data_IF_051047962518
#
_entry.id   IF_051047962518
#
_cell.length_a   1.000
_cell.length_b   1.000
_cell.length_c   1.000
_cell.angle_alpha   90.00
_cell.angle_beta   90.00
_cell.angle_gamma   90.00
#
_symmetry.space_group_name_H-M   'P 1'
#
loop_
_entity.id
_entity.type
_entity.pdbx_description
1 polymer ?
#
# COMPACT_ATOMS: atom_id res chain seq x y z
N UNK A 1 19.54 20.37 -13.83
CA UNK A 1 20.37 18.86 -14.12
C UNK A 1 18.67 18.09 -13.72
N UNK A 2 18.91 17.08 -14.15
CA UNK A 2 17.81 15.78 -14.08
C UNK A 2 18.65 14.72 -13.14
N UNK A 3 17.71 14.50 -12.09
CA UNK A 3 18.82 13.20 -10.99
C UNK A 3 17.61 12.05 -10.80
N UNK A 4 17.42 11.10 -10.77
CA UNK A 4 16.87 9.88 -10.34
C UNK A 4 17.42 9.12 -8.78
N UNK A 5 16.18 8.28 -8.09
CA UNK A 5 16.37 7.47 -7.48
C UNK A 5 15.54 6.94 -7.33
N UNK A 6 15.99 5.09 -7.68
CA UNK A 6 14.85 4.36 -8.20
C UNK A 6 13.91 4.89 -9.66
N UNK A 7 12.92 4.47 -8.73
CA UNK A 7 11.88 5.08 -9.57
C UNK A 7 11.39 6.53 -9.33
N UNK A 8 11.51 7.48 -8.96
CA UNK A 8 11.66 9.07 -8.82
C UNK A 8 12.31 9.49 -9.91
N UNK A 9 12.47 10.78 -10.56
CA UNK A 9 12.97 11.44 -10.98
C UNK A 9 12.59 12.89 -10.53
N UNK A 10 14.01 13.64 -10.66
CA UNK A 10 13.65 15.05 -9.80
C UNK A 10 14.86 15.47 -10.56
N UNK A 11 14.47 17.20 -10.68
CA UNK A 11 15.15 18.24 -10.60
C UNK A 11 14.88 19.60 -9.88
N UNK A 12 16.02 20.12 -9.08
CA UNK A 12 16.23 21.21 -8.06
C UNK A 12 15.86 22.40 -9.15
N UNK A 13 15.01 23.46 -8.50
CA UNK A 13 15.29 24.36 -9.25
C UNK A 13 15.94 25.63 -7.52
N UNK A 14 15.24 27.05 -7.74
CA UNK A 14 16.09 27.84 -7.09
C UNK A 14 15.75 27.60 -5.40
N UNK A 15 15.65 27.14 -4.92
CA UNK A 15 15.32 26.58 -3.54
C UNK A 15 16.14 27.01 -2.40
N UNK A 16 17.35 26.55 -2.92
CA UNK A 16 18.61 26.37 -1.58
C UNK A 16 18.68 27.68 -1.16
N UNK A 17 19.20 27.86 0.84
CA UNK A 17 19.21 28.98 0.99
C UNK A 17 18.38 30.03 1.18
N UNK A 18 17.13 30.32 0.56
CA UNK A 18 16.55 30.86 0.21
C UNK A 18 15.62 31.20 1.40
N UNK A 19 15.05 32.77 2.17
CA UNK A 19 13.60 32.56 3.13
C UNK A 19 12.61 32.40 2.19
N UNK A 20 11.48 31.81 2.22
CA UNK A 20 10.16 31.51 1.82
C UNK A 20 9.74 30.56 1.92
N UNK A 21 8.37 30.30 2.17
CA UNK A 21 7.95 29.24 2.10
C UNK A 21 7.48 28.35 0.78
N UNK A 22 7.28 27.39 1.12
CA UNK A 22 7.03 26.04 0.30
C UNK A 22 5.47 25.90 -0.21
N UNK A 23 5.45 25.84 -1.40
CA UNK A 23 3.74 25.26 -2.09
C UNK A 23 4.16 24.54 -3.18
N UNK A 24 2.88 23.09 -2.89
CA UNK A 24 3.58 22.11 -3.71
C UNK A 24 2.12 22.01 -4.59
N UNK A 25 2.19 21.33 -5.62
CA UNK A 25 1.67 21.02 -6.68
C UNK A 25 1.44 20.36 -6.86
N UNK A 26 0.08 19.29 -7.66
CA UNK A 26 0.65 18.58 -8.88
C UNK A 26 0.37 19.07 -10.00
N UNK A 27 0.54 18.24 -11.62
CA UNK A 27 1.05 18.90 -12.96
C UNK A 27 0.16 18.50 -13.36
N UNK A 28 -0.44 17.54 -13.94
CA UNK A 28 -1.55 17.26 -15.04
C UNK A 28 -2.91 17.61 -14.59
N UNK A 29 -3.76 18.24 -15.16
CA UNK A 29 -4.83 18.72 -15.12
C UNK A 29 -4.95 19.76 -13.61
N UNK A 30 -3.57 20.27 -13.15
CA UNK A 30 -3.30 21.31 -11.98
C UNK A 30 -2.69 22.40 -12.63
N UNK A 31 -1.69 21.99 -13.30
CA UNK A 31 -1.25 23.26 -13.41
C UNK A 31 -0.70 23.26 -15.09
N UNK A 32 -0.82 22.38 -16.07
CA UNK A 32 -1.45 22.23 -17.43
C UNK A 32 -2.19 21.42 -17.98
N UNK A 33 -3.08 21.32 -18.76
CA UNK A 33 -3.69 20.36 -19.36
C UNK A 33 -3.34 18.94 -19.80
N UNK A 34 -3.76 17.90 -19.21
CA UNK A 34 -2.75 16.42 -19.08
C UNK A 34 -2.78 16.22 -21.17
N UNK A 35 -3.11 16.55 -22.07
CA UNK A 35 -3.40 16.38 -23.41
C UNK A 35 -2.62 17.30 -24.32
N UNK A 36 -2.88 18.46 -24.11
CA UNK A 36 -2.43 19.52 -24.94
C UNK A 36 -1.03 20.31 -24.01
N UNK A 37 -0.72 20.04 -22.88
CA UNK A 37 0.68 20.32 -21.71
C UNK A 37 0.72 21.97 -21.91
N UNK A 38 -0.26 22.66 -22.64
CA UNK A 38 -0.81 24.32 -22.21
C UNK A 38 -0.76 24.65 -20.90
N UNK A 39 -0.57 25.49 -20.02
CA UNK A 39 -0.85 25.99 -18.71
C UNK A 39 -2.57 26.08 -19.24
N UNK A 40 -2.89 25.63 -17.43
CA UNK A 40 -4.27 26.49 -17.63
C UNK A 40 -4.49 27.57 -17.26
N UNK A 41 -5.54 28.73 -17.01
CA UNK A 41 -5.74 29.84 -17.39
C UNK A 41 -5.21 30.30 -15.52
N UNK A 42 -5.28 31.03 -15.64
CA UNK A 42 -4.39 32.01 -14.38
C UNK A 42 -3.33 31.14 -13.87
N UNK A 43 -3.07 30.22 -14.31
CA UNK A 43 -1.53 29.29 -13.35
C UNK A 43 -0.58 29.88 -13.36
N UNK A 44 -0.04 30.69 -14.89
CA UNK A 44 1.29 31.32 -14.71
C UNK A 44 0.97 32.74 -13.70
N UNK A 45 0.32 33.58 -14.08
CA UNK A 45 -0.35 34.72 -13.05
C UNK A 45 0.13 33.96 -11.65
N UNK A 46 -0.49 33.31 -11.54
CA UNK A 46 -0.88 32.83 -10.01
C UNK A 46 1.12 32.11 -9.27
N UNK A 47 1.53 31.75 -10.11
CA UNK A 47 2.79 30.86 -9.74
C UNK A 47 3.58 32.36 -9.55
N UNK A 48 3.37 33.07 -10.46
CA UNK A 48 4.73 34.34 -10.30
C UNK A 48 4.05 35.46 -9.44
N UNK A 49 3.08 35.47 -8.96
CA UNK A 49 2.30 36.04 -7.84
C UNK A 49 3.19 35.34 -6.51
N UNK A 50 3.23 33.89 -6.11
CA UNK A 50 3.64 33.23 -5.17
C UNK A 50 5.46 33.48 -4.86
N UNK A 51 6.05 33.45 -6.52
CA UNK A 51 7.05 33.74 -6.42
C UNK A 51 7.74 35.16 -6.12
N UNK A 52 7.43 36.01 -6.36
CA UNK A 52 7.14 37.50 -6.18
C UNK A 52 7.20 37.46 -4.96
N UNK A 53 6.38 36.95 -4.14
CA UNK A 53 6.06 37.22 -2.41
C UNK A 53 7.40 36.03 -1.89
N UNK A 54 8.48 36.34 -2.56
CA UNK A 54 9.41 35.27 -1.99
C UNK A 54 9.58 33.78 -1.73
N UNK A 55 8.61 33.04 -2.06
CA UNK A 55 8.40 31.50 -2.22
C UNK A 55 8.73 30.96 -3.14
N UNK A 56 8.57 29.70 -2.89
CA UNK A 56 9.35 28.61 -3.25
C UNK A 56 7.98 27.96 -3.72
N UNK A 57 8.44 27.08 -5.35
CA UNK A 57 7.21 25.85 -5.89
C UNK A 57 7.75 24.41 -5.92
N UNK A 58 7.25 23.78 -5.86
CA UNK A 58 7.47 22.33 -5.95
C UNK A 58 6.19 21.64 -6.66
N UNK A 59 6.81 20.66 -7.64
CA UNK A 59 5.71 19.94 -8.33
C UNK A 59 5.80 18.44 -8.06
N UNK A 60 4.60 17.63 -7.46
CA UNK A 60 4.62 16.14 -7.30
C UNK A 60 3.99 15.59 -8.43
N UNK A 61 4.30 14.61 -9.54
CA UNK A 61 3.87 14.09 -10.44
C UNK A 61 3.86 12.32 -10.36
N UNK A 62 2.11 11.82 -10.84
CA UNK A 62 2.54 10.54 -11.34
C UNK A 62 2.29 10.73 -12.98
N UNK A 63 3.52 9.93 -13.40
CA UNK A 63 4.18 9.85 -14.25
C UNK A 63 4.63 8.64 -15.02
N UNK A 64 3.27 7.74 -14.39
CA UNK A 64 3.29 6.16 -14.68
C UNK A 64 3.29 5.83 -16.68
N UNK A 65 2.85 6.92 -17.44
CA UNK A 65 2.74 6.88 -18.61
C UNK A 65 4.45 5.90 -19.34
N UNK A 66 5.45 6.52 -18.56
CA UNK A 66 6.58 6.01 -18.67
C UNK A 66 7.18 4.28 -18.92
N UNK A 67 6.86 4.23 -17.92
CA UNK A 67 6.64 2.35 -17.53
C UNK A 67 5.99 1.62 -18.42
N UNK A 68 4.52 2.22 -18.74
CA UNK A 68 4.03 1.96 -20.06
C UNK A 68 4.12 2.12 -21.31
N UNK A 69 5.22 2.88 -21.70
CA UNK A 69 5.91 3.08 -22.58
C UNK A 69 5.00 3.99 -24.02
N UNK A 70 4.03 4.85 -23.01
CA UNK A 70 2.88 5.92 -23.56
C UNK A 70 4.01 7.23 -23.72
N UNK A 71 5.02 7.80 -23.17
CA UNK A 71 5.60 8.35 -23.45
C UNK A 71 7.07 8.48 -22.60
N UNK A 72 8.24 8.84 -23.10
CA UNK A 72 9.22 9.17 -22.65
C UNK A 72 10.10 9.78 -21.35
N UNK A 73 10.63 9.56 -21.22
CA UNK A 73 11.38 10.42 -19.59
C UNK A 73 11.62 12.05 -20.42
N UNK A 74 12.70 12.03 -21.76
CA UNK A 74 12.64 13.12 -22.82
C UNK A 74 11.59 14.04 -22.57
N UNK A 75 10.51 13.47 -22.94
CA UNK A 75 9.00 14.30 -23.69
C UNK A 75 8.33 14.82 -22.24
N UNK A 76 8.12 14.38 -20.99
CA UNK A 76 8.07 14.41 -19.98
C UNK A 76 9.18 15.81 -18.91
N UNK A 77 10.34 15.54 -19.43
CA UNK A 77 10.89 16.38 -18.97
C UNK A 77 11.40 18.01 -20.02
N UNK A 78 11.38 17.30 -21.38
CA UNK A 78 11.06 18.56 -22.19
C UNK A 78 9.88 19.93 -21.71
N UNK A 79 8.47 19.01 -21.36
CA UNK A 79 7.20 19.99 -21.16
C UNK A 79 7.59 20.82 -19.95
N UNK A 80 8.03 19.88 -18.96
CA UNK A 80 8.35 19.95 -17.26
C UNK A 80 9.86 21.51 -17.54
N UNK A 81 10.24 21.53 -18.34
CA UNK A 81 11.08 22.23 -18.50
C UNK A 81 11.04 23.68 -19.22
N UNK A 82 9.76 23.58 -20.25
CA UNK A 82 9.70 24.66 -20.58
C UNK A 82 7.78 25.42 -19.69
N UNK A 83 7.47 24.57 -19.24
CA UNK A 83 6.57 24.93 -18.44
C UNK A 83 7.47 25.94 -17.29
N UNK A 84 8.62 25.75 -16.78
CA UNK A 84 9.70 26.50 -16.10
C UNK A 84 9.44 27.87 -16.41
N UNK A 85 10.25 27.44 -17.63
CA UNK A 85 10.64 28.46 -18.50
C UNK A 85 9.61 29.94 -18.72
N UNK A 86 8.68 29.24 -18.85
CA UNK A 86 7.32 30.31 -18.45
C UNK A 86 7.00 31.23 -17.35
N UNK A 87 7.62 30.68 -15.92
CA UNK A 87 8.26 31.43 -15.18
C UNK A 87 9.24 32.28 -14.76
N UNK A 88 8.89 32.97 -14.21
CA UNK A 88 10.28 34.25 -14.04
C UNK A 88 11.23 33.30 -12.94
N UNK A 89 10.75 32.02 -12.89
CA UNK A 89 11.67 30.84 -11.47
C UNK A 89 12.14 29.84 -12.22
N UNK A 90 12.69 29.14 -11.68
CA UNK A 90 12.90 27.88 -11.86
C UNK A 90 12.69 27.46 -10.37
N UNK A 91 11.64 26.06 -10.76
CA UNK A 91 10.78 25.75 -9.95
C UNK A 91 11.42 24.12 -9.73
N UNK A 92 11.03 23.24 -8.61
CA UNK A 92 11.74 22.11 -8.62
C UNK A 92 10.38 21.23 -9.32
N UNK A 93 11.15 20.24 -9.82
CA UNK A 93 10.16 18.89 -10.22
C UNK A 93 10.05 17.49 -9.29
N UNK A 94 9.16 16.66 -8.92
CA UNK A 94 9.27 15.35 -8.72
C UNK A 94 8.42 14.64 -9.55
N UNK A 95 8.46 13.24 -10.33
CA UNK A 95 7.82 12.87 -10.91
C UNK A 95 8.14 11.08 -10.44
N UNK A 96 7.00 10.29 -10.23
CA UNK A 96 7.28 8.71 -9.98
C UNK A 96 6.26 8.23 -11.50
N UNK A 97 7.52 6.89 -11.91
CA UNK A 97 6.58 6.14 -12.71
C UNK A 97 6.43 5.17 -13.22
N UNK A 98 6.76 4.50 -11.78
CA UNK A 98 6.17 2.67 -11.07
C UNK A 98 4.81 3.35 -9.82
N UNK A 99 4.52 2.02 -9.40
CA UNK A 99 3.33 2.19 -8.34
C UNK A 99 3.56 1.43 -7.38
N UNK A 100 4.89 2.11 -6.71
CA UNK A 100 5.76 2.04 -5.73
C UNK A 100 5.94 3.21 -4.70
N UNK A 101 6.16 3.43 -3.39
CA UNK A 101 6.38 4.25 -2.47
C UNK A 101 6.44 6.09 -2.94
N UNK A 102 7.14 6.10 -3.93
CA UNK A 102 6.79 7.20 -4.14
C UNK A 102 5.97 8.18 -5.36
N UNK A 103 4.72 6.91 -5.81
CA UNK A 103 4.06 7.20 -6.41
C UNK A 103 2.61 8.02 -5.28
N UNK A 104 2.57 9.13 -5.72
CA UNK A 104 0.86 9.93 -4.61
C UNK A 104 -0.02 8.60 -4.63
N UNK A 105 -0.80 8.12 -3.84
CA UNK A 105 -0.82 8.94 -2.27
C UNK A 105 -0.14 8.61 -1.82
N UNK A 106 1.44 7.84 -1.80
CA UNK A 106 2.46 7.74 -0.76
C UNK A 106 3.70 8.83 -0.81
N UNK A 107 4.01 9.03 -0.05
CA UNK A 107 5.27 10.09 0.75
C UNK A 107 6.16 10.21 0.07
N UNK A 108 6.65 9.31 -1.10
CA UNK A 108 8.40 8.70 -1.11
C UNK A 108 8.92 10.25 -1.77
N UNK A 109 8.01 11.13 -2.93
CA UNK A 109 8.30 11.83 -3.44
C UNK A 109 8.98 13.43 -2.32
N UNK A 110 7.47 13.06 -1.56
CA UNK A 110 8.40 14.04 -0.56
C UNK A 110 9.07 14.12 0.32
N UNK A 111 9.25 12.46 0.82
CA UNK A 111 10.14 12.72 1.67
C UNK A 111 12.22 12.41 1.28
N UNK A 112 11.69 12.38 -0.27
CA UNK A 112 12.96 12.61 -0.67
C UNK A 112 13.57 13.98 -1.13
N UNK A 113 12.00 15.01 -1.44
CA UNK A 113 11.99 16.73 -1.12
C UNK A 113 12.54 16.74 0.13
N UNK A 114 11.97 16.55 0.99
CA UNK A 114 12.12 16.82 2.22
C UNK A 114 14.05 16.66 2.95
N UNK A 115 14.40 15.30 2.36
CA UNK A 115 15.62 14.99 2.64
C UNK A 115 17.23 16.45 1.63
N UNK A 116 16.16 16.21 0.58
CA UNK A 116 17.32 16.87 -0.05
C UNK A 116 17.03 18.96 -0.04
N UNK A 117 15.75 19.23 0.77
CA UNK A 117 15.35 21.12 0.90
C UNK A 117 14.96 20.99 2.54
N UNK A 118 15.68 21.60 3.25
CA UNK A 118 15.11 21.65 4.70
C UNK A 118 13.91 22.24 4.59
N UNK A 119 13.00 22.52 4.17
CA UNK A 119 11.21 23.24 4.40
C UNK A 119 10.37 22.73 4.28
N UNK A 120 9.02 22.80 4.51
CA UNK A 120 7.97 22.46 5.06
C UNK A 120 7.46 23.13 3.56
N UNK A 121 6.04 22.36 3.00
CA UNK A 121 5.15 22.47 2.43
C UNK A 121 4.17 22.95 3.10
N UNK A 122 3.53 24.14 2.69
CA UNK A 122 2.14 24.90 3.35
C UNK A 122 0.96 24.28 3.37
N UNK A 123 0.85 24.56 1.65
CA UNK A 123 -0.43 23.44 1.12
C UNK A 123 0.00 22.59 0.22
N UNK A 124 -0.52 21.05 0.02
CA UNK A 124 -0.48 20.77 -1.84
C UNK A 124 -1.57 21.06 -2.15
N UNK A 125 -1.49 21.61 -3.73
CA UNK A 125 -3.04 21.76 -4.60
C UNK A 125 -2.93 20.81 -5.78
N UNK A 126 -3.68 19.88 -6.06
CA UNK A 126 -4.09 19.16 -6.87
C UNK A 126 -5.90 18.60 -7.61
N UNK A 127 -6.10 18.04 -8.54
CA UNK A 127 -7.51 17.79 -9.02
C UNK A 127 -7.92 16.61 -8.73
N UNK A 128 -7.06 15.71 -8.45
CA UNK A 128 -7.63 14.42 -7.96
C UNK A 128 -8.06 14.11 -6.36
N UNK A 129 -9.12 15.14 -6.04
CA UNK A 129 -9.70 15.10 -4.72
C UNK A 129 -10.56 14.18 -4.34
N UNK A 130 -11.07 13.10 -5.91
CA UNK A 130 -12.20 11.98 -5.18
C UNK A 130 -13.39 12.60 -5.42
N UNK A 131 -13.65 13.56 -6.38
CA UNK A 131 -14.93 13.98 -6.76
C UNK A 131 -15.74 13.30 -7.59
N UNK A 132 -17.04 13.80 -8.15
CA UNK A 132 -17.76 12.61 -9.12
C UNK A 132 -16.85 12.75 -10.34
N UNK A 133 -16.41 14.03 -10.78
CA UNK A 133 -15.96 13.91 -12.55
C UNK A 133 -14.38 13.48 -11.99
N UNK A 134 -13.57 13.49 -10.91
CA UNK A 134 -12.50 13.13 -10.69
C UNK A 134 -11.88 11.39 -11.20
N UNK A 135 -10.80 11.46 -11.47
CA UNK A 135 -10.05 10.13 -11.84
C UNK A 135 -9.55 9.68 -11.03
N UNK A 136 -9.42 9.84 -9.97
CA UNK A 136 -8.31 9.37 -8.84
C UNK A 136 -9.12 10.51 -7.35
N UNK A 137 -7.84 10.01 -6.17
CA UNK A 137 -8.07 10.29 -5.15
C UNK A 137 -6.87 10.49 -4.46
N UNK A 138 -5.70 10.68 -5.07
CA UNK A 138 -4.38 10.16 -4.98
C UNK A 138 -3.87 11.69 -4.72
N UNK A 139 -4.27 12.81 -4.82
CA UNK A 139 -4.05 14.07 -4.37
C UNK A 139 -4.53 14.77 -3.27
N UNK A 140 -5.39 14.65 -2.78
CA UNK A 140 -5.85 14.67 -1.41
C UNK A 140 -5.37 13.68 -0.29
N UNK A 141 -5.21 12.45 -0.43
CA UNK A 141 -4.79 11.46 0.27
C UNK A 141 -3.31 11.68 0.57
N UNK A 142 -2.31 12.33 -1.09
CA UNK A 142 -0.95 12.63 -0.43
C UNK A 142 -0.86 13.69 0.10
N UNK A 143 -1.66 14.83 -0.06
CA UNK A 143 -1.46 15.76 0.93
C UNK A 143 -1.60 15.74 2.54
N UNK A 144 -2.93 14.49 2.73
CA UNK A 144 -3.47 13.90 4.12
C UNK A 144 -1.92 13.13 4.42
N UNK A 145 -1.29 12.44 3.66
CA UNK A 145 -0.56 11.80 4.16
C UNK A 145 1.23 12.37 4.24
N UNK A 146 0.82 13.58 4.08
CA UNK A 146 2.17 13.93 3.81
C UNK A 146 1.92 15.54 5.42
N UNK A 147 0.74 15.42 5.71
CA UNK A 147 0.39 16.27 6.86
C UNK A 147 0.10 17.45 6.50
N UNK A 148 -0.38 17.80 5.23
CA UNK A 148 -0.22 19.29 4.55
C UNK A 148 -1.90 19.80 4.22
N UNK A 149 -2.00 20.91 4.05
CA UNK A 149 -3.62 21.29 3.45
C UNK A 149 -3.68 20.95 2.18
N UNK A 150 -4.72 20.30 2.14
CA UNK A 150 -4.99 20.17 0.46
C UNK A 150 -5.92 21.42 0.24
N UNK A 151 -5.91 21.66 -1.28
CA UNK A 151 -6.71 22.95 -2.01
C UNK A 151 -6.81 22.35 -3.46
N UNK A 152 -7.86 22.42 -3.74
CA UNK A 152 -8.37 22.34 -5.20
C UNK A 152 -7.41 23.47 -6.30
N UNK A 153 -7.33 23.43 -7.29
CA UNK A 153 -7.03 24.32 -8.73
C UNK A 153 -7.83 25.45 -8.47
N UNK A 154 -9.54 25.58 -8.37
CA UNK A 154 -10.68 26.46 -8.34
C UNK A 154 -10.05 26.71 -7.16
N UNK A 155 -9.74 27.10 -5.98
CA UNK A 155 -9.24 27.45 -5.09
C UNK A 155 -8.30 28.60 -5.17
N UNK A 156 -7.10 28.13 -5.39
CA UNK A 156 -5.73 28.31 -6.23
C UNK A 156 -5.70 29.78 -7.04
N UNK A 157 -6.23 28.95 -8.13
CA UNK A 157 -5.92 29.76 -9.71
C UNK A 157 -7.40 30.74 -10.16
N UNK A 158 -8.86 30.51 -9.49
CA UNK A 158 -9.82 31.08 -9.43
C UNK A 158 -9.87 31.77 -8.76
N UNK A 159 -10.01 31.32 -7.01
CA UNK A 159 -10.27 32.16 -6.10
C UNK A 159 -11.51 31.52 -5.63
N UNK A 160 -12.41 30.65 -5.88
CA UNK A 160 -13.39 30.07 -5.88
C UNK A 160 -13.72 29.33 -4.45
N UNK A 161 -14.73 29.61 -3.68
CA UNK A 161 -14.28 28.61 -2.15
C UNK A 161 -15.50 28.07 -2.42
N UNK A 162 -14.49 26.91 -1.74
CA UNK A 162 -15.33 25.65 -2.45
C UNK A 162 -15.76 24.44 -0.52
N UNK A 163 -16.63 23.84 -0.52
CA UNK A 163 -17.11 23.34 0.77
C UNK A 163 -16.90 21.89 0.90
N UNK A 164 -15.61 21.65 -0.39
CA UNK A 164 -15.08 20.16 -0.75
C UNK A 164 -15.25 19.46 0.56
N UNK A 165 -14.65 19.94 1.65
CA UNK A 165 -14.66 19.12 2.96
C UNK A 165 -15.62 18.29 3.41
N UNK A 166 -16.93 19.36 3.66
CA UNK A 166 -18.00 18.53 3.65
C UNK A 166 -19.24 17.49 2.78
N UNK A 167 -18.45 17.21 1.10
CA UNK A 167 -19.34 16.53 0.41
C UNK A 167 -18.48 15.63 0.69
N UNK A 168 -18.77 14.46 0.98
CA UNK A 168 -18.34 12.74 1.39
C UNK A 168 -18.08 12.50 0.28
N UNK A 169 -16.15 12.22 -0.22
CA UNK A 169 -15.40 11.93 -1.43
C UNK A 169 -15.86 10.29 -1.65
N UNK A 170 -16.51 9.55 -0.83
CA UNK A 170 -16.47 8.14 -0.55
C UNK A 170 -17.98 8.09 -1.81
N UNK A 171 -19.03 8.50 -2.15
CA UNK A 171 -20.37 7.94 -2.83
C UNK A 171 -20.08 7.84 -4.13
N UNK A 172 -19.02 8.63 -5.05
CA UNK A 172 -19.36 9.01 -5.92
C UNK A 172 -18.09 8.21 -7.62
N UNK A 173 -17.33 7.24 -7.04
CA UNK A 173 -16.64 6.87 -7.94
C UNK A 173 -16.36 5.25 -8.38
N UNK A 174 -17.35 4.59 -8.32
CA UNK A 174 -18.38 3.18 -8.74
C UNK A 174 -17.39 2.47 -9.29
N UNK A 175 -16.42 2.82 -10.24
CA UNK A 175 -15.88 2.23 -10.71
C UNK A 175 -14.01 1.44 -10.63
N UNK A 176 -13.48 2.40 -9.88
CA UNK A 176 -12.32 1.88 -9.12
C UNK A 176 -12.03 1.97 -7.98
N UNK A 177 -12.62 2.19 -7.04
CA UNK A 177 -12.68 2.55 -5.71
C UNK A 177 -13.77 2.22 -4.97
N UNK A 178 -15.06 2.11 -4.95
CA UNK A 178 -16.06 1.49 -4.75
C UNK A 178 -16.24 0.16 -4.16
N UNK A 179 -15.38 -0.82 -4.50
CA UNK A 179 -15.57 -2.22 -4.46
C UNK A 179 -15.35 -2.26 -2.88
N UNK A 180 -14.54 -1.76 -2.66
CA UNK A 180 -13.35 -2.28 -1.65
C UNK A 180 -13.76 -1.47 -0.02
N UNK A 181 -14.38 -0.25 -0.47
CA UNK A 181 -14.39 1.02 0.73
C UNK A 181 -15.82 0.82 0.78
N UNK A 182 -17.08 -0.10 0.96
CA UNK A 182 -18.07 0.56 1.18
C UNK A 182 -18.19 0.01 2.99
N UNK A 183 -17.28 -0.74 3.42
CA UNK A 183 -17.43 -0.27 4.73
C UNK A 183 -17.36 0.93 5.31
N UNK A 184 -18.32 0.80 6.87
CA UNK A 184 -18.00 2.40 7.26
C UNK A 184 -16.76 2.31 8.14
N UNK A 185 -15.75 1.42 8.30
CA UNK A 185 -14.29 1.32 8.69
C UNK A 185 -13.54 2.31 7.85
N UNK A 186 -13.79 2.41 6.32
CA UNK A 186 -12.61 3.19 5.41
C UNK A 186 -12.60 4.46 5.07
N UNK A 187 -13.66 5.04 6.25
CA UNK A 187 -13.82 6.49 6.09
C UNK A 187 -12.30 7.79 5.56
N UNK A 188 -12.31 7.93 4.43
CA UNK A 188 -10.71 8.69 4.64
C UNK A 188 -9.62 7.77 3.85
N UNK A 189 -10.10 6.64 3.88
CA UNK A 189 -8.56 5.53 3.91
C UNK A 189 -7.42 5.69 5.47
N UNK A 190 -8.27 6.12 6.12
CA UNK A 190 -7.75 5.63 7.47
C UNK A 190 -8.56 4.30 8.00
N UNK A 191 -7.77 3.82 8.63
CA UNK A 191 -8.05 2.38 9.67
C UNK A 191 -9.00 3.32 10.81
N UNK A 192 -10.17 3.19 10.47
CA UNK A 192 -10.98 3.56 12.21
C UNK A 192 -11.11 2.59 13.28
N UNK A 193 -10.81 1.53 12.95
CA UNK A 193 -10.84 0.53 13.96
C UNK A 193 -9.22 -0.40 14.11
N UNK A 194 -8.52 0.65 14.92
CA UNK A 194 -7.50 0.66 15.10
C UNK A 194 -7.27 -0.83 16.19
N UNK A 195 -8.20 -1.43 16.46
CA UNK A 195 -8.64 -2.57 17.74
C UNK A 195 -8.19 -4.10 17.18
N UNK A 196 -8.49 -4.14 15.32
CA UNK A 196 -8.07 -4.94 15.21
C UNK A 196 -6.17 -5.20 14.41
N UNK A 197 -5.73 -4.10 14.83
CA UNK A 197 -4.29 -4.08 14.12
C UNK A 197 -3.86 -4.14 15.39
N UNK A 198 -3.72 -5.89 15.76
CA UNK A 198 -2.74 -5.89 16.73
C UNK A 198 -1.47 -6.39 15.70
N UNK A 199 -0.09 -6.09 16.63
CA UNK A 199 1.06 -6.36 15.81
C UNK A 199 1.43 -7.51 16.82
N UNK A 200 1.26 -8.44 16.04
CA UNK A 200 1.78 -10.19 16.71
C UNK A 200 3.39 -10.19 16.63
N UNK A 201 4.13 -9.72 17.58
CA UNK A 201 5.22 -9.62 17.32
C UNK A 201 6.08 -10.98 17.94
N UNK A 202 4.80 -11.78 18.20
CA UNK A 202 5.63 -13.46 19.17
C UNK A 202 4.58 -14.35 18.54
N UNK A 203 4.63 -15.45 19.01
CA UNK A 203 3.67 -16.87 18.92
C UNK A 203 2.77 -15.88 19.64
N UNK A 204 1.41 -16.30 19.66
CA UNK A 204 -0.04 -16.24 20.50
C UNK A 204 0.02 -17.05 21.59
N UNK A 205 0.19 -16.89 23.14
CA UNK A 205 0.24 -18.03 23.87
C UNK A 205 -0.71 -19.11 24.05
N UNK A 206 -2.05 -19.18 23.43
CA UNK A 206 -2.77 -20.37 22.84
C UNK A 206 -2.79 -21.29 22.36
N UNK A 207 -1.64 -20.54 21.11
CA UNK A 207 -1.09 -21.25 19.56
C UNK A 207 0.35 -21.74 20.15
N UNK A 208 1.09 -21.05 21.29
CA UNK A 208 2.12 -21.73 21.63
C UNK A 208 2.07 -23.03 22.84
N UNK A 209 0.87 -22.76 23.41
CA UNK A 209 0.23 -23.97 24.49
C UNK A 209 0.12 -25.28 23.72
N UNK A 210 -0.30 -25.27 22.72
CA UNK A 210 -0.81 -26.64 21.68
C UNK A 210 0.67 -26.82 20.37
N UNK A 211 1.56 -26.35 20.69
CA UNK A 211 2.93 -26.24 19.93
C UNK A 211 4.02 -27.00 21.02
N UNK A 212 3.30 -26.88 22.20
CA UNK A 212 4.19 -27.15 23.39
C UNK A 212 3.95 -28.57 24.16
N UNK A 213 2.50 -28.62 23.78
CA UNK A 213 2.03 -30.29 24.05
C UNK A 213 2.87 -30.99 23.62
N UNK A 214 2.95 -32.10 24.20
CA UNK A 214 3.65 -33.42 23.32
C UNK A 214 4.69 -33.34 22.60
N UNK A 215 5.89 -33.26 23.27
CA UNK A 215 7.10 -32.96 22.55
C UNK A 215 7.51 -33.97 21.17
N UNK A 216 6.64 -35.09 21.68
CA UNK A 216 6.88 -36.83 20.71
C UNK A 216 5.91 -36.61 19.51
N UNK A 217 4.90 -35.60 19.46
CA UNK A 217 3.68 -36.05 18.70
C UNK A 217 3.87 -34.86 17.08
N UNK A 218 3.94 -35.96 16.45
CA UNK A 218 4.20 -34.54 15.27
C UNK A 218 2.96 -33.74 14.91
N UNK A 219 3.64 -32.56 14.36
CA UNK A 219 2.34 -31.24 14.11
C UNK A 219 2.25 -30.67 12.58
N UNK A 220 1.03 -30.99 12.49
CA UNK A 220 0.47 -30.25 10.59
C UNK A 220 -0.07 -29.15 11.36
N UNK A 221 0.11 -27.71 11.22
CA UNK A 221 -0.53 -26.21 11.36
C UNK A 221 -0.58 -25.96 9.52
N UNK A 222 -2.06 -26.27 9.69
CA UNK A 222 -2.51 -25.16 8.37
C UNK A 222 -2.79 -23.67 8.65
N UNK A 223 -1.96 -23.04 8.03
CA UNK A 223 -2.74 -21.47 7.86
C UNK A 223 -3.42 -20.90 6.95
N UNK A 224 -4.96 -20.02 7.84
CA UNK A 224 -5.95 -19.76 7.17
C UNK A 224 -5.57 -17.95 7.21
N UNK A 225 -6.19 -17.14 6.53
CA UNK A 225 -6.18 -16.04 6.13
C UNK A 225 -5.79 -15.63 5.03
N UNK A 226 -6.57 -13.98 4.81
CA UNK A 226 -6.27 -13.05 3.48
C UNK A 226 -5.05 -13.39 2.94
N UNK A 227 -4.78 -12.72 1.45
CA UNK A 227 -2.79 -11.78 1.93
C UNK A 227 -3.16 -10.73 2.79
N UNK A 228 -1.70 -10.39 2.79
CA UNK A 228 -1.57 -9.25 3.93
C UNK A 228 -1.65 -9.48 5.38
N UNK A 229 -2.42 -10.63 5.66
CA UNK A 229 -2.89 -11.07 7.42
C UNK A 229 -1.73 -11.79 7.81
N UNK A 230 -0.57 -11.58 7.36
CA UNK A 230 0.95 -11.81 7.91
C UNK A 230 1.29 -13.53 8.07
N UNK A 231 0.49 -14.24 7.98
CA UNK A 231 0.93 -15.96 7.82
C UNK A 231 2.15 -16.23 7.85
N UNK A 232 2.70 -15.76 6.45
CA UNK A 232 4.63 -15.73 6.26
C UNK A 232 5.25 -15.27 7.60
N UNK A 233 4.80 -14.63 8.00
CA UNK A 233 5.65 -13.76 9.38
C UNK A 233 5.10 -14.45 10.30
N UNK A 234 4.15 -15.40 10.92
CA UNK A 234 3.88 -16.23 11.98
C UNK A 234 4.76 -17.39 11.53
N UNK A 235 4.31 -17.99 10.30
CA UNK A 235 4.71 -19.12 10.04
C UNK A 235 6.60 -19.17 10.01
N UNK A 236 7.48 -18.27 10.06
CA UNK A 236 8.67 -17.80 10.19
C UNK A 236 9.20 -17.93 11.33
N UNK A 237 8.40 -17.12 12.58
CA UNK A 237 8.22 -16.87 13.57
C UNK A 237 8.36 -18.59 14.02
N UNK A 238 6.80 -19.18 14.02
CA UNK A 238 7.16 -20.77 14.22
C UNK A 238 8.22 -21.90 13.72
N UNK A 239 9.04 -21.47 12.67
CA UNK A 239 9.58 -22.18 11.92
C UNK A 239 10.49 -22.37 12.64
N UNK A 240 11.09 -20.89 13.24
CA UNK A 240 13.14 -20.73 13.84
C UNK A 240 12.52 -21.46 14.98
N UNK A 241 11.75 -21.17 15.70
CA UNK A 241 11.53 -21.32 17.05
C UNK A 241 11.34 -22.98 16.91
N UNK A 242 10.51 -24.00 16.55
CA UNK A 242 10.61 -25.09 16.62
C UNK A 242 10.72 -26.36 15.31
N UNK A 243 11.58 -25.73 14.95
CA UNK A 243 11.98 -25.86 13.46
C UNK A 243 11.31 -26.75 12.38
N UNK A 244 10.22 -26.33 12.73
CA UNK A 244 9.13 -26.78 12.05
C UNK A 244 9.67 -26.38 10.10
N UNK A 245 8.92 -27.44 9.23
CA UNK A 245 9.17 -27.00 7.92
C UNK A 245 7.77 -26.07 7.27
N UNK A 246 8.20 -25.38 6.25
CA UNK A 246 7.31 -24.50 5.46
C UNK A 246 7.17 -25.01 4.13
N UNK A 247 5.71 -25.16 4.30
CA UNK A 247 5.45 -25.29 2.42
C UNK A 247 4.17 -24.32 2.02
N UNK A 248 4.87 -23.80 1.32
CA UNK A 248 4.16 -21.91 0.27
C UNK A 248 3.76 -22.86 -0.99
N UNK A 249 3.05 -21.78 -1.90
CA UNK A 249 2.73 -22.14 -2.86
C UNK A 249 3.93 -20.88 -3.90
N UNK A 250 4.12 -19.41 -3.06
CA UNK A 250 4.92 -18.91 -3.85
C UNK A 250 6.47 -19.13 -3.60
N UNK A 251 6.99 -19.92 -2.47
CA UNK A 251 8.40 -20.05 -3.31
C UNK A 251 9.04 -21.56 -3.45
N UNK A 252 7.35 -22.31 -3.29
CA UNK A 252 7.56 -24.08 -3.60
C UNK A 252 6.87 -24.43 -4.82
N UNK A 253 6.39 -23.85 -5.76
CA UNK A 253 5.68 -23.50 -6.73
C UNK A 253 4.53 -24.67 -6.97
N UNK A 254 3.87 -25.11 -7.73
CA UNK A 254 2.24 -25.47 -7.88
C UNK A 254 1.59 -26.60 -7.34
N UNK A 255 0.96 -26.66 -6.57
CA UNK A 255 0.17 -28.10 -5.93
C UNK A 255 1.18 -29.40 -5.71
N UNK A 256 1.36 -29.62 -6.87
CA UNK A 256 1.48 -30.99 -7.42
C UNK A 256 2.85 -31.19 -6.29
N UNK A 257 3.72 -30.34 -6.79
CA UNK A 257 5.45 -30.14 -6.36
C UNK A 257 5.17 -29.81 -4.13
N UNK A 258 4.14 -29.10 -4.18
CA UNK A 258 3.84 -29.07 -3.02
C UNK A 258 3.73 -30.69 -2.10
N UNK A 259 2.87 -31.24 -2.70
CA UNK A 259 2.31 -32.33 -2.25
C UNK A 259 3.53 -33.32 -2.17
N UNK A 260 4.08 -33.41 -3.25
CA UNK A 260 5.73 -34.36 -2.96
C UNK A 260 6.37 -34.02 -2.23
N UNK A 261 6.88 -32.49 -1.84
CA UNK A 261 7.49 -32.14 -0.63
C UNK A 261 7.07 -32.50 0.50
N UNK A 262 5.83 -32.43 1.08
CA UNK A 262 4.88 -32.61 1.70
C UNK A 262 5.17 -34.87 2.82
N UNK A 263 5.49 -35.47 1.01
CA UNK A 263 5.44 -36.74 1.75
C UNK A 263 6.42 -36.97 1.87
N UNK A 264 7.60 -36.45 1.06
CA UNK A 264 9.17 -36.35 1.71
C UNK A 264 9.57 -35.66 3.07
N UNK A 265 8.71 -34.88 3.27
CA UNK A 265 8.75 -34.32 4.87
C UNK A 265 8.41 -35.33 6.03
N UNK A 266 6.97 -35.71 5.65
CA UNK A 266 6.36 -36.45 6.27
C UNK A 266 6.69 -37.71 6.72
N UNK A 267 7.27 -38.55 5.73
CA UNK A 267 8.49 -39.57 5.94
C UNK A 267 9.41 -39.37 6.45
N UNK A 268 10.18 -38.49 6.54
CA UNK A 268 11.82 -38.05 7.55
C UNK A 268 11.23 -37.82 8.97
N UNK A 269 11.58 -38.75 9.63
CA UNK A 269 11.78 -39.00 11.20
C UNK A 269 12.30 -37.69 12.19
N UNK A 270 13.00 -36.81 11.54
CA UNK A 270 13.89 -35.83 11.74
C UNK A 270 12.82 -34.43 12.21
N UNK A 271 11.90 -34.62 11.11
CA UNK A 271 10.84 -33.53 11.24
C UNK A 271 9.93 -33.67 12.26
N UNK A 272 9.55 -32.57 13.05
CA UNK A 272 8.72 -32.03 14.06
C UNK A 272 7.25 -31.81 13.93
N UNK A 273 7.65 -31.02 12.76
CA UNK A 273 6.00 -29.91 12.06
C UNK A 273 6.70 -29.75 10.95
N UNK A 274 5.44 -29.30 10.02
CA UNK A 274 4.44 -28.87 8.92
C UNK A 274 3.62 -27.81 8.88
N UNK A 275 4.38 -26.65 8.17
CA UNK A 275 3.27 -25.36 8.41
C UNK A 275 3.16 -25.57 6.50
N UNK A 276 1.38 -25.44 6.56
CA UNK A 276 1.33 -25.48 5.10
C UNK A 276 0.81 -23.82 5.23
N UNK A 277 1.85 -22.78 4.38
CA UNK A 277 1.07 -21.50 4.64
C UNK A 277 0.90 -20.83 3.14
N UNK A 278 -0.30 -21.62 3.27
CA UNK A 278 -1.15 -20.42 2.05
C UNK A 278 -2.67 -19.95 2.46
N UNK A 279 -3.18 -19.50 1.60
CA UNK A 279 -4.16 -18.63 2.12
C UNK A 279 -5.56 -19.93 3.03
N UNK A 280 -5.59 -21.02 2.17
CA UNK A 280 -6.43 -21.98 2.24
C UNK A 280 -8.03 -21.96 2.89
N UNK A 281 -8.53 -20.68 1.31
CA UNK A 281 -10.35 -20.43 2.06
C UNK A 281 -10.96 -21.58 2.10
N UNK A 282 -10.82 -22.85 1.01
CA UNK A 282 -11.54 -24.09 1.18
C UNK A 282 -11.68 -24.98 2.40
N UNK A 283 -12.66 -25.24 2.75
CA UNK A 283 -12.67 -26.80 3.45
C UNK A 283 -12.04 -27.72 2.83
N UNK A 284 -12.16 -28.21 1.72
CA UNK A 284 -11.73 -29.55 0.85
C UNK A 284 -10.51 -29.31 0.96
N UNK A 285 -9.75 -28.09 0.62
CA UNK A 285 -8.39 -28.13 0.50
C UNK A 285 -7.73 -28.11 1.73
N UNK A 286 -8.37 -27.71 2.82
CA UNK A 286 -7.24 -28.23 4.42
C UNK A 286 -7.53 -29.64 4.65
N UNK A 287 -9.11 -30.53 4.32
CA UNK A 287 -9.23 -31.85 4.11
C UNK A 287 -7.99 -32.44 3.15
N UNK A 288 -7.86 -32.12 2.62
CA UNK A 288 -6.79 -32.48 1.95
C UNK A 288 -5.44 -32.55 2.86
N UNK A 289 -4.78 -31.80 3.35
CA UNK A 289 -3.60 -31.79 4.20
C UNK A 289 -4.35 -32.87 5.44
N UNK A 290 -5.23 -32.84 6.07
CA UNK A 290 -5.24 -33.24 6.76
C UNK A 290 -5.46 -35.22 6.60
N UNK A 291 -5.53 -35.13 5.90
CA UNK A 291 -5.94 -36.73 5.19
C UNK A 291 -4.67 -37.22 4.89
N UNK A 292 -3.71 -36.27 4.64
CA UNK A 292 -2.23 -36.29 4.49
C UNK A 292 -0.93 -36.48 5.37
N UNK A 293 -1.65 -36.06 6.94
CA UNK A 293 -1.12 -36.03 7.66
C UNK A 293 -1.80 -36.85 8.79
N UNK A 294 -2.17 -37.85 7.93
CA UNK A 294 -2.71 -39.05 9.04
C UNK A 294 -1.79 -39.16 10.55
N UNK A 295 -2.48 -39.13 11.45
CA UNK A 295 -1.77 -39.39 12.84
C UNK A 295 -1.13 -38.40 13.72
N UNK A 296 -0.95 -37.23 12.77
CA UNK A 296 -0.52 -35.80 13.47
C UNK A 296 -1.21 -35.13 14.02
N UNK A 297 -1.21 -34.45 15.07
CA UNK A 297 -1.79 -33.61 15.63
C UNK A 297 -1.59 -32.37 14.52
N UNK A 298 -2.68 -32.06 14.15
CA UNK A 298 -3.81 -30.70 13.39
C UNK A 298 -3.95 -29.75 14.18
N UNK A 299 -3.31 -28.65 13.68
CA UNK A 299 -3.66 -27.40 14.21
C UNK A 299 -3.98 -26.54 13.10
N UNK A 300 -5.55 -25.56 12.89
CA UNK A 300 -5.44 -24.71 12.36
C UNK A 300 -5.23 -23.46 12.39
N UNK A 301 -4.71 -22.51 12.11
CA UNK A 301 -4.43 -20.86 12.15
C UNK A 301 -4.89 -20.26 11.50
N UNK A 302 -6.22 -19.47 11.86
CA UNK A 302 -7.28 -18.99 11.34
C UNK A 302 -6.72 -17.40 11.70
N UNK A 303 -6.41 -16.90 10.77
CA UNK A 303 -6.64 -15.21 10.87
C UNK A 303 -7.61 -14.33 10.44
N UNK A 304 -8.62 -14.06 11.24
CA UNK A 304 -9.59 -13.20 11.00
C UNK A 304 -9.67 -11.99 11.08
N UNK A 305 -9.10 -11.36 9.76
CA UNK A 305 -9.44 -9.88 9.28
C UNK A 305 -10.21 -9.49 8.52
N UNK A 306 -10.61 -8.13 8.72
CA UNK A 306 -11.09 -7.72 7.48
C UNK A 306 -10.98 -7.47 6.26
N UNK A 307 -11.70 -7.10 5.21
CA UNK A 307 -10.75 -7.08 3.63
C UNK A 307 -10.35 -5.83 3.75
N UNK A 308 -10.67 -4.98 4.37
CA UNK A 308 -10.07 -3.24 4.28
C UNK A 308 -8.83 -3.17 4.92
N UNK A 309 -8.49 -4.37 6.27
CA UNK A 309 -7.03 -4.05 6.79
C UNK A 309 -6.42 -5.25 5.98
N UNK A 310 -6.92 -6.13 5.53
CA UNK A 310 -6.01 -7.12 4.88
C UNK A 310 -5.22 -6.44 3.18
N UNK A 311 -6.75 -5.52 2.79
CA UNK A 311 -6.16 -4.62 1.79
C UNK A 311 -5.28 -3.43 2.39
N UNK A 312 -5.15 -2.57 2.71
CA UNK A 312 -4.40 -1.98 3.65
C UNK A 312 -3.13 -2.57 4.31
N UNK A 313 -3.12 -3.48 4.13
CA UNK A 313 -1.38 -4.57 5.13
C UNK A 313 -1.04 -4.85 3.17
N UNK A 314 -1.37 -5.01 2.38
CA UNK A 314 -0.98 -5.70 1.23
C UNK A 314 -0.66 -4.06 0.76
N UNK A 315 -1.18 -3.23 0.93
CA UNK A 315 -1.11 -1.42 0.06
C UNK A 315 0.67 -1.28 0.71
N UNK A 316 0.60 -0.98 2.06
CA UNK A 316 1.61 -1.19 2.95
C UNK A 316 2.75 -1.72 2.76
N UNK A 317 2.80 -2.93 2.56
CA UNK A 317 3.68 -3.68 2.17
C UNK A 317 4.50 -3.27 0.41
N UNK A 318 3.57 -3.06 -0.46
CA UNK A 318 3.82 -2.96 -1.72
C UNK A 318 4.59 -1.62 -1.57
N UNK A 319 4.56 -0.39 -1.10
CA UNK A 319 4.91 0.82 -0.58
C UNK A 319 6.35 0.38 0.23
N UNK A 320 6.28 -0.61 0.45
CA UNK A 320 7.84 -0.90 1.59
C UNK A 320 8.46 -1.84 0.30
N UNK A 321 8.43 -1.66 -0.86
CA UNK A 321 9.32 -2.56 -1.86
C UNK A 321 8.59 -4.25 -1.64
N UNK A 322 7.79 -4.46 -1.14
CA UNK A 322 7.57 -6.24 -1.56
C UNK A 322 6.78 -5.60 -2.66
N UNK A 323 6.62 -7.04 -3.63
CA UNK A 323 5.90 -7.38 -5.03
C UNK A 323 4.34 -7.16 -4.24
N UNK A 324 3.52 -6.14 -5.00
CA UNK A 324 2.54 -5.93 -5.46
C UNK A 324 1.27 -6.66 -5.64
N UNK A 325 -0.18 -7.05 -4.94
CA UNK A 325 -0.92 -8.25 -4.64
C UNK A 325 -1.90 -7.83 -5.32
N UNK A 326 -2.53 -8.37 -6.64
CA UNK A 326 -3.97 -7.79 -7.02
C UNK A 326 -4.93 -7.72 -6.53
N UNK A 327 -5.52 -6.78 -6.49
CA UNK A 327 -6.78 -7.33 -5.86
C UNK A 327 -7.71 -7.91 -5.80
N UNK A 328 -7.88 -8.23 -7.06
CA UNK A 328 -8.74 -9.69 -7.66
C UNK A 328 -8.54 -10.98 -6.51
N UNK A 329 -6.95 -10.97 -6.33
CA UNK A 329 -6.61 -11.82 -5.38
C UNK A 329 -7.63 -12.20 -3.91
N UNK A 330 -7.57 -10.68 -3.14
CA UNK A 330 -8.22 -10.73 -1.86
C UNK A 330 -9.60 -10.47 -2.16
N UNK A 331 -10.39 -10.36 -3.50
CA UNK A 331 -11.90 -10.36 -3.78
C UNK A 331 -12.11 -12.18 -4.26
N UNK A 332 -11.27 -13.09 -4.67
CA UNK A 332 -11.52 -14.59 -5.09
C UNK A 332 -11.42 -14.57 -3.03
N UNK A 333 -10.63 -14.35 -2.14
CA UNK A 333 -10.42 -14.99 -0.98
C UNK A 333 -11.17 -14.71 -0.30
N UNK A 334 -11.78 -13.81 -0.31
CA UNK A 334 -13.06 -13.02 1.17
C UNK A 334 -14.19 -14.17 0.25
N UNK A 335 -14.76 -14.07 -1.18
CA UNK A 335 -15.61 -14.81 -2.13
C UNK A 335 -15.72 -16.09 -1.71
N UNK A 336 -14.62 -17.29 -1.46
CA UNK A 336 -14.43 -18.65 -1.40
C UNK A 336 -14.22 -19.03 0.04
N UNK A 337 -13.75 -18.13 1.09
CA UNK A 337 -13.68 -18.31 2.62
C UNK A 337 -14.82 -19.13 3.39
N UNK A 338 -14.78 -20.60 3.67
CA UNK A 338 -15.16 -21.33 4.31
C UNK A 338 -14.34 -20.98 5.66
N UNK A 339 -15.26 -20.62 6.96
CA UNK A 339 -14.32 -20.50 8.28
C UNK A 339 -14.07 -21.83 8.50
N UNK A 340 -13.16 -22.00 8.96
CA UNK A 340 -12.69 -23.40 10.30
C UNK A 340 -13.80 -23.35 10.96
N UNK A 341 -14.01 -24.82 10.92
CA UNK A 341 -15.27 -25.67 11.67
C UNK A 341 -13.93 -26.92 12.57
N UNK A 342 -15.11 -27.01 14.11
CA UNK A 342 -14.30 -28.03 14.76
C UNK A 342 -13.74 -29.37 14.41
N UNK A 343 -14.37 -29.97 13.57
CA UNK A 343 -14.15 -30.91 12.97
C UNK A 343 -13.41 -30.84 12.10
N UNK A 344 -12.66 -29.68 11.93
CA UNK A 344 -10.88 -30.23 10.83
C UNK A 344 -9.57 -29.81 11.90
N UNK A 345 -10.07 -30.29 13.07
CA UNK A 345 -9.18 -30.07 14.09
C UNK A 345 -8.97 -29.20 15.21
N UNK A 346 -7.80 -29.13 16.18
CA UNK A 346 -7.48 -27.36 16.87
C UNK A 346 -7.80 -26.25 16.28
N UNK A 347 -8.81 -25.32 16.11
CA UNK A 347 -8.82 -24.01 15.27
C UNK A 347 -8.11 -23.04 16.58
N UNK A 348 -7.50 -22.11 16.11
CA UNK A 348 -6.34 -21.05 17.12
C UNK A 348 -7.23 -19.92 16.07
N UNK A 349 -8.09 -19.04 16.44
CA UNK A 349 -8.48 -17.96 15.63
C UNK A 349 -7.79 -16.54 16.41
N UNK A 350 -6.95 -16.49 15.19
CA UNK A 350 -6.41 -14.93 16.10
C UNK A 350 -7.27 -13.37 15.04
N UNK A 351 -7.29 -12.71 15.80
CA UNK A 351 -8.07 -11.08 15.80
C UNK A 351 -6.65 -10.09 15.08
N UNK A 352 -6.25 -10.34 13.87
CA UNK A 352 -5.23 -8.74 13.83
C UNK A 352 -4.31 -9.09 13.07
N UNK A 353 -3.56 -8.37 12.71
CA UNK A 353 -2.51 -8.69 11.28
C UNK A 353 -1.32 -8.67 12.09
N UNK A 354 -0.63 -10.09 11.87
CA UNK A 354 0.87 -10.15 12.26
C UNK A 354 1.25 -9.24 11.63
N UNK A 355 2.44 -8.40 12.28
CA UNK A 355 3.49 -8.06 11.46
C UNK A 355 4.87 -7.86 12.07
N UNK A 356 5.72 -8.07 11.47
CA UNK A 356 6.96 -7.65 11.63
C UNK A 356 7.63 -6.38 12.25
N UNK A 357 7.29 -5.17 11.66
CA UNK A 357 7.37 -3.66 11.20
C UNK A 357 6.73 -3.21 12.25
N UNK A 358 7.28 -2.84 13.96
CA UNK A 358 7.48 -1.84 14.72
C UNK A 358 6.19 -0.65 14.19
N UNK A 359 6.54 -0.57 12.74
CA UNK A 359 6.83 1.61 11.96
C UNK A 359 5.68 0.69 11.18
N UNK A 360 4.60 -0.17 11.48
CA UNK A 360 3.35 -0.28 10.82
C UNK A 360 2.49 1.12 10.75
N UNK A 361 2.28 1.97 10.11
CA UNK A 361 1.63 3.51 9.79
C UNK A 361 0.05 2.95 9.15
N UNK A 362 -0.55 2.54 10.33
CA UNK A 362 -2.29 2.57 10.13
C UNK A 362 -3.11 3.63 9.66
N UNK A 363 -2.18 4.80 9.55
CA UNK A 363 -2.70 6.23 9.02
C UNK A 363 -2.59 6.47 7.57
N UNK A 364 -2.08 5.69 7.29
CA UNK A 364 -1.56 6.18 5.51
C UNK A 364 -2.92 5.78 4.58
N UNK A 365 -3.22 6.52 3.80
CA UNK A 365 -4.37 6.53 2.79
C UNK A 365 -3.70 5.86 1.60
N UNK A 366 -4.21 5.02 1.27
CA UNK A 366 -3.71 4.49 0.07
C UNK A 366 -5.15 4.52 -1.83
#
# INVERSE_FOLDING_TARGET
>A
MWNNTDTCYYRLGDIGGKKGDVYAFDFDDTLVRRHSRIPLPNVIERLNEIIKGGNHIVVFSNQKGIEKKKTSHEEVQSIMNSFSESLDYSISFFYAISDDKYRKPMRGMYDLFRSLVDKKVVYYCGDAAGRKKDFSISDLYFANNIGVKFKLPEEVFYYIKTDFLNETPLKRNRRVINRIYESDIWRGGILENKREIVPICSIPDELENHLNENDNEKKLLIMVGPQGSGKSTLSSIISNKYNFKIINNDSSGPLRLNVKRFVKMYDDKSTKGIIIDNTNPLKSTREEWVERAKGWKVIIVFIDISKDISYHSVRYRQNNGHKGIPLVALHIYYKRLEKPTEDEGNIIKLEGVVHNDSKYDHNLRF
#
